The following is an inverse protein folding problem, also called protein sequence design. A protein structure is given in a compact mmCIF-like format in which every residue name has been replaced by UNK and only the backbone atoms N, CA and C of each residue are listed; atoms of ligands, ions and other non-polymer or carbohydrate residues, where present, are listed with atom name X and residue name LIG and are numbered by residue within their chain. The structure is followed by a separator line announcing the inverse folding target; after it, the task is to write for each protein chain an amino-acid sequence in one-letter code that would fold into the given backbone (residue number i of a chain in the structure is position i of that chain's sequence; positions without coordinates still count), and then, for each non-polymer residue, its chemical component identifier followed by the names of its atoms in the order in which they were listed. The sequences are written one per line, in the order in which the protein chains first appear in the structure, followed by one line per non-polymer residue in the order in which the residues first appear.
data_IF_326551106826
#
_entry.id   IF_326551106826
#
_cell.length_a   1.000
_cell.length_b   1.000
_cell.length_c   1.000
_cell.angle_alpha   90.00
_cell.angle_beta   90.00
_cell.angle_gamma   90.00
#
_symmetry.space_group_name_H-M   'P 1'
#
loop_
_entity.id
_entity.type
_entity.pdbx_description
1 polymer ?
#
# COMPACT_ATOMS: atom_id res chain seq x y z
N UNK A 1 12.44 -0.45 -39.52
CA UNK A 1 12.19 0.31 -38.88
C UNK A 1 10.59 -0.27 -38.53
N UNK A 2 10.48 -1.36 -37.56
CA UNK A 2 9.26 -2.06 -37.29
C UNK A 2 8.07 -1.44 -36.56
N UNK A 3 6.73 -1.23 -36.66
CA UNK A 3 5.69 -0.74 -36.15
C UNK A 3 5.40 -0.99 -34.69
N UNK A 4 5.10 0.18 -34.00
CA UNK A 4 4.67 0.09 -32.63
C UNK A 4 2.84 -0.26 -33.17
N UNK A 5 2.89 -0.52 -32.15
CA UNK A 5 1.09 -1.21 -32.40
C UNK A 5 0.71 -0.41 -30.79
N UNK A 6 -0.09 0.87 -31.07
CA UNK A 6 -0.40 1.47 -29.69
C UNK A 6 -2.02 0.73 -29.67
N UNK A 7 -2.63 -0.09 -28.53
CA UNK A 7 -3.67 -0.66 -28.90
C UNK A 7 -4.51 -0.03 -27.48
N UNK A 8 -5.21 0.44 -27.90
CA UNK A 8 -6.20 1.33 -26.51
C UNK A 8 -7.50 0.27 -26.48
N UNK A 9 -7.24 -0.27 -25.41
CA UNK A 9 -8.84 -0.97 -24.82
C UNK A 9 -9.87 -0.31 -23.70
N UNK A 10 -10.91 -0.26 -24.06
CA UNK A 10 -11.89 0.58 -23.80
C UNK A 10 -11.91 0.64 -22.44
N UNK A 11 -12.37 2.27 -22.20
CA UNK A 11 -13.06 2.78 -20.89
C UNK A 11 -12.51 2.83 -19.71
N UNK A 12 -11.62 1.59 -19.54
CA UNK A 12 -10.30 1.42 -18.24
C UNK A 12 -9.02 1.38 -19.25
N UNK A 13 -8.27 2.50 -19.41
CA UNK A 13 -7.34 2.36 -20.91
C UNK A 13 -6.18 1.99 -20.40
N UNK A 14 -5.74 0.55 -21.13
CA UNK A 14 -4.43 0.53 -21.01
C UNK A 14 -4.00 0.62 -21.99
N UNK A 15 -2.63 1.77 -21.65
CA UNK A 15 -1.95 1.82 -23.00
C UNK A 15 -0.63 1.01 -23.05
N UNK A 16 -0.06 0.69 -24.21
CA UNK A 16 0.87 -0.46 -24.19
C UNK A 16 1.72 0.07 -25.95
N UNK A 17 3.20 0.00 -26.13
CA UNK A 17 3.71 -0.12 -27.03
C UNK A 17 4.64 -1.52 -27.33
N UNK A 18 4.51 -2.01 -28.21
CA UNK A 18 5.43 -3.29 -28.65
C UNK A 18 6.46 -2.39 -29.85
N UNK A 19 7.55 -3.12 -29.66
CA UNK A 19 8.64 -2.20 -30.22
C UNK A 19 9.85 -3.46 -30.15
N UNK A 20 10.98 -3.16 -31.71
CA UNK A 20 12.06 -3.71 -31.49
C UNK A 20 12.97 -2.49 -31.46
N UNK A 21 14.05 -2.62 -30.97
CA UNK A 21 15.50 -1.65 -31.06
C UNK A 21 16.04 -2.08 -32.14
N UNK A 22 16.51 -2.92 -32.53
CA UNK A 22 17.03 -3.87 -33.89
C UNK A 22 15.62 -4.77 -34.99
N UNK A 23 16.27 -4.63 -35.88
CA UNK A 23 15.17 -5.46 -36.71
C UNK A 23 15.31 -7.00 -36.87
N UNK A 24 16.64 -7.15 -36.25
CA UNK A 24 17.07 -8.57 -36.10
C UNK A 24 16.79 -9.11 -34.84
N UNK A 25 16.29 -8.72 -34.23
CA UNK A 25 15.10 -8.82 -33.17
C UNK A 25 14.40 -9.72 -32.84
N UNK A 26 14.38 -11.50 -32.74
CA UNK A 26 13.27 -12.04 -32.83
C UNK A 26 11.89 -11.76 -31.66
N UNK A 27 12.16 -11.02 -30.29
CA UNK A 27 11.66 -10.87 -29.27
C UNK A 27 11.32 -9.65 -29.47
N UNK A 28 10.30 -8.82 -28.84
CA UNK A 28 9.72 -7.29 -28.85
C UNK A 28 9.68 -6.89 -27.36
N UNK A 29 10.41 -6.00 -26.98
CA UNK A 29 10.16 -4.75 -26.16
C UNK A 29 8.82 -4.53 -25.79
N UNK A 30 7.90 -4.57 -24.55
CA UNK A 30 6.57 -3.88 -24.33
C UNK A 30 6.82 -3.62 -23.29
N UNK A 31 6.30 -2.05 -23.45
CA UNK A 31 5.97 -1.25 -22.31
C UNK A 31 4.20 -1.28 -22.42
N UNK A 32 3.98 -1.41 -21.32
CA UNK A 32 2.34 -1.39 -20.99
C UNK A 32 1.90 -0.20 -19.63
N UNK A 33 1.08 0.61 -19.77
CA UNK A 33 0.28 1.07 -19.08
C UNK A 33 -0.86 1.70 -18.21
N UNK A 34 -1.61 1.02 -17.35
CA UNK A 34 -2.69 1.60 -17.12
C UNK A 34 -3.02 3.21 -17.13
N UNK A 35 -3.80 3.95 -16.90
CA UNK A 35 -4.07 5.01 -16.71
C UNK A 35 -5.39 5.19 -16.60
N UNK A 36 -5.67 6.66 -15.79
CA UNK A 36 -7.00 6.98 -15.37
C UNK A 36 -7.10 8.35 -15.05
N UNK A 37 -7.92 8.59 -15.91
CA UNK A 37 -7.93 10.06 -16.43
C UNK A 37 -8.67 11.20 -14.80
N UNK A 38 -8.33 12.13 -15.11
CA UNK A 38 -8.95 13.12 -13.95
C UNK A 38 -9.87 14.45 -14.34
N UNK A 39 -9.50 14.11 -15.88
CA UNK A 39 -10.44 15.15 -16.26
C UNK A 39 -11.34 14.37 -17.15
N UNK A 40 -12.77 15.46 -16.78
CA UNK A 40 -14.10 14.99 -17.29
C UNK A 40 -14.64 14.82 -18.46
N UNK A 41 -13.63 16.23 -19.25
CA UNK A 41 -14.07 16.70 -20.86
C UNK A 41 -13.04 15.59 -21.82
N UNK A 42 -14.03 15.49 -22.50
CA UNK A 42 -13.69 14.28 -23.42
C UNK A 42 -12.42 14.55 -24.16
N UNK A 43 -12.90 16.20 -24.90
CA UNK A 43 -11.77 16.74 -25.70
C UNK A 43 -10.29 17.01 -24.86
N UNK A 44 -10.28 17.31 -23.73
CA UNK A 44 -9.05 17.41 -23.03
C UNK A 44 -8.66 16.18 -22.91
N UNK A 45 -9.31 14.48 -22.21
CA UNK A 45 -8.58 13.58 -22.23
C UNK A 45 -7.94 12.97 -23.56
N UNK A 46 -8.92 13.15 -24.57
CA UNK A 46 -8.17 12.95 -26.05
C UNK A 46 -6.85 13.38 -26.25
N UNK A 47 -6.86 14.87 -25.95
CA UNK A 47 -5.44 15.51 -26.28
C UNK A 47 -4.36 15.12 -25.10
N UNK A 48 -4.37 15.02 -23.89
CA UNK A 48 -3.72 14.36 -23.30
C UNK A 48 -3.03 13.16 -23.03
N UNK A 49 -4.01 12.28 -23.94
CA UNK A 49 -3.13 10.76 -24.63
C UNK A 49 -2.65 10.87 -25.60
N UNK A 50 -3.43 11.85 -26.60
CA UNK A 50 -2.03 12.32 -27.58
C UNK A 50 -0.65 12.50 -27.37
N UNK A 51 -0.71 13.67 -26.48
CA UNK A 51 0.43 14.30 -25.24
C UNK A 51 1.26 12.85 -24.40
N UNK A 52 0.69 11.78 -23.80
CA UNK A 52 0.95 10.50 -22.78
C UNK A 52 1.68 9.48 -24.62
N UNK A 53 1.04 9.55 -25.84
CA UNK A 53 1.28 8.56 -26.25
C UNK A 53 2.41 8.87 -27.36
N UNK A 54 3.12 10.09 -27.47
CA UNK A 54 3.76 10.68 -27.81
C UNK A 54 5.18 10.29 -26.79
N UNK A 55 4.91 11.10 -25.69
CA UNK A 55 6.05 10.72 -24.85
C UNK A 55 6.24 9.31 -24.51
N UNK A 56 5.35 8.29 -24.55
CA UNK A 56 5.54 6.96 -24.23
C UNK A 56 6.85 6.33 -25.65
N UNK A 57 6.27 6.98 -27.21
CA UNK A 57 6.87 6.40 -28.09
C UNK A 57 8.20 6.93 -27.96
N UNK A 58 8.59 8.22 -28.13
CA UNK A 58 10.09 8.98 -27.53
C UNK A 58 10.70 8.51 -26.74
N UNK A 59 10.44 7.65 -25.53
CA UNK A 59 10.83 7.15 -23.87
C UNK A 59 11.03 6.23 -24.18
N UNK A 60 10.15 5.18 -25.15
CA UNK A 60 10.74 3.97 -25.67
C UNK A 60 11.66 3.74 -26.58
N UNK A 61 11.76 4.43 -27.28
CA UNK A 61 13.21 4.45 -28.43
C UNK A 61 14.53 5.54 -27.95
N UNK A 62 14.32 6.46 -26.92
CA UNK A 62 15.44 7.30 -26.58
C UNK A 62 15.85 7.11 -25.19
N UNK A 63 14.65 6.55 -24.25
CA UNK A 63 14.88 6.28 -22.82
C UNK A 63 15.11 5.13 -22.88
N UNK A 64 15.00 4.31 -23.11
CA UNK A 64 14.44 2.39 -23.16
C UNK A 64 15.70 1.83 -21.86
N UNK A 65 16.86 2.21 -22.30
CA UNK A 65 18.10 1.78 -21.12
C UNK A 65 18.38 2.82 -19.70
N UNK A 66 16.91 3.79 -19.44
CA UNK A 66 16.66 4.79 -18.69
C UNK A 66 15.91 4.62 -17.90
N UNK A 67 14.83 3.55 -17.10
CA UNK A 67 13.42 3.05 -17.21
C UNK A 67 12.97 4.35 -16.03
N UNK A 68 13.65 4.66 -14.80
CA UNK A 68 13.56 5.41 -14.15
C UNK A 68 13.09 7.13 -14.75
N UNK A 69 14.01 7.33 -15.69
CA UNK A 69 13.86 8.19 -16.87
C UNK A 69 13.36 8.66 -17.51
N UNK A 70 12.74 7.63 -18.59
CA UNK A 70 11.64 7.22 -19.11
C UNK A 70 10.54 7.25 -18.56
N UNK A 71 10.37 7.04 -17.60
CA UNK A 71 8.75 7.45 -16.19
C UNK A 71 8.62 8.96 -16.43
N UNK A 72 9.16 9.36 -15.68
CA UNK A 72 9.67 10.72 -15.57
C UNK A 72 8.93 11.49 -16.80
N UNK A 73 9.85 11.05 -18.24
CA UNK A 73 9.45 11.88 -19.17
C UNK A 73 7.80 11.45 -19.59
N UNK A 74 6.96 10.66 -19.19
CA UNK A 74 5.72 10.59 -19.43
C UNK A 74 4.98 11.74 -19.14
N UNK A 75 5.25 12.57 -18.25
CA UNK A 75 4.66 13.29 -18.00
C UNK A 75 4.71 14.66 -18.50
N UNK A 76 6.06 14.41 -19.46
CA UNK A 76 6.18 15.82 -20.32
C UNK A 76 4.77 16.34 -20.92
N UNK A 77 4.82 17.62 -20.78
CA UNK A 77 4.04 18.52 -21.05
C UNK A 77 2.36 18.20 -20.74
N UNK A 78 2.12 17.02 -19.55
CA UNK A 78 1.34 16.62 -18.73
C UNK A 78 1.35 17.30 -17.43
N UNK A 79 -0.10 17.84 -16.87
CA UNK A 79 0.08 18.30 -15.21
C UNK A 79 -0.93 16.76 -15.13
N UNK A 80 -0.02 16.54 -13.45
CA UNK A 80 -0.66 15.71 -12.80
C UNK A 80 -2.16 15.32 -12.35
N UNK A 81 -2.90 16.59 -12.39
CA UNK A 81 -4.14 16.95 -12.27
C UNK A 81 -5.05 16.13 -13.57
N UNK A 82 -4.10 16.01 -14.79
CA UNK A 82 -5.15 15.77 -16.02
C UNK A 82 -5.00 14.25 -16.10
N UNK A 83 -3.87 13.18 -15.76
CA UNK A 83 -4.34 11.99 -15.56
C UNK A 83 -3.43 11.54 -14.24
N UNK A 84 -3.21 10.07 -14.14
CA UNK A 84 -2.97 8.96 -13.20
C UNK A 84 -2.49 7.73 -13.95
N UNK A 85 -0.72 8.17 -13.55
CA UNK A 85 -0.27 6.61 -14.26
C UNK A 85 -0.47 5.52 -12.89
N UNK A 86 -1.79 4.35 -13.04
CA UNK A 86 -1.53 3.89 -11.44
C UNK A 86 -0.86 2.17 -11.96
N UNK A 87 -0.45 2.36 -13.05
CA UNK A 87 0.43 0.94 -13.14
C UNK A 87 1.45 1.02 -14.55
N UNK A 88 2.55 0.62 -14.51
CA UNK A 88 3.07 0.27 -15.36
C UNK A 88 4.12 -0.98 -15.19
N UNK A 89 4.13 -1.42 -16.52
CA UNK A 89 4.97 -2.76 -16.59
C UNK A 89 6.00 -2.89 -18.00
N UNK A 90 7.03 -3.01 -17.76
CA UNK A 90 8.03 -3.03 -18.64
C UNK A 90 8.56 -4.80 -18.72
N UNK A 91 8.46 -5.34 -20.17
CA UNK A 91 9.02 -7.14 -20.53
C UNK A 91 9.61 -6.80 -21.75
N UNK A 92 10.54 -7.94 -22.30
CA UNK A 92 11.14 -7.83 -23.22
C UNK A 92 13.00 -7.82 -22.62
N UNK A 93 13.41 -8.30 -24.12
CA UNK A 93 14.95 -8.70 -23.74
C UNK A 93 15.94 -7.62 -23.33
N UNK A 94 15.30 -6.22 -23.88
CA UNK A 94 16.43 -5.22 -23.24
C UNK A 94 15.20 -4.82 -21.72
N UNK A 95 14.49 -5.24 -21.38
CA UNK A 95 13.76 -4.81 -19.83
C UNK A 95 14.38 -5.96 -18.70
N UNK A 96 14.82 -7.21 -19.29
CA UNK A 96 14.86 -8.38 -18.20
C UNK A 96 15.68 -8.29 -16.74
N UNK A 97 16.37 -7.31 -16.16
CA UNK A 97 16.75 -6.43 -15.58
C UNK A 97 15.65 -5.56 -14.89
N UNK A 98 14.59 -5.23 -15.15
CA UNK A 98 14.10 -4.10 -14.81
C UNK A 98 12.82 -4.81 -13.78
N UNK A 99 12.79 -3.92 -12.61
CA UNK A 99 11.84 -5.06 -11.51
C UNK A 99 11.05 -3.67 -11.32
N UNK A 100 9.78 -4.65 -11.69
CA UNK A 100 8.26 -3.58 -12.17
C UNK A 100 7.59 -3.14 -11.10
N UNK A 101 8.39 -3.79 -9.87
CA UNK A 101 7.94 -3.52 -8.82
C UNK A 101 8.57 -2.25 -8.00
N UNK A 102 10.11 -1.69 -8.29
CA UNK A 102 10.66 -0.50 -8.10
C UNK A 102 9.91 0.55 -9.37
N UNK A 103 9.61 0.11 -10.68
CA UNK A 103 9.04 1.25 -10.89
C UNK A 103 7.90 1.81 -10.68
N UNK A 104 7.04 0.69 -10.33
CA UNK A 104 5.80 1.04 -9.23
C UNK A 104 5.97 2.09 -7.90
N UNK A 105 7.27 2.14 -7.94
CA UNK A 105 7.68 2.92 -6.22
C UNK A 105 8.14 4.38 -7.08
N UNK A 106 8.42 4.21 -8.46
CA UNK A 106 8.73 5.19 -8.97
C UNK A 106 7.55 5.87 -9.28
N UNK A 107 6.68 5.29 -9.15
CA UNK A 107 5.25 5.98 -9.67
C UNK A 107 5.18 6.90 -8.75
N UNK A 108 4.72 6.04 -7.89
CA UNK A 108 4.55 7.09 -6.30
C UNK A 108 5.07 8.50 -5.90
N UNK A 109 6.99 7.63 -5.79
CA UNK A 109 7.75 8.92 -5.79
C UNK A 109 7.86 10.26 -6.40
N UNK A 110 7.79 9.87 -8.19
CA UNK A 110 7.06 10.81 -8.59
C UNK A 110 5.52 11.29 -8.66
N UNK A 111 4.87 11.23 -7.64
CA UNK A 111 3.52 11.87 -7.86
C UNK A 111 2.48 11.32 -9.05
N UNK A 112 3.01 10.42 -9.47
CA UNK A 112 1.96 9.86 -10.64
C UNK A 112 0.86 9.23 -10.24
N UNK A 113 0.76 8.77 -9.28
CA UNK A 113 -0.06 8.06 -8.77
C UNK A 113 -0.26 8.15 -6.96
N UNK A 114 -1.01 7.78 -6.53
CA UNK A 114 -1.15 7.88 -4.45
C UNK A 114 -0.88 6.29 -4.55
N UNK A 115 -1.53 5.65 -4.95
CA UNK A 115 -1.24 3.80 -4.20
C UNK A 115 -0.81 2.63 -5.55
N UNK A 116 0.38 2.00 -5.31
CA UNK A 116 0.54 0.77 -5.96
C UNK A 116 -0.01 -0.47 -5.37
N UNK A 117 -0.12 -1.38 -5.93
CA UNK A 117 -0.73 -3.19 -5.19
C UNK A 117 0.06 -3.95 -6.14
N UNK A 118 0.44 -4.60 -5.43
CA UNK A 118 0.81 -6.42 -5.57
C UNK A 118 0.10 -7.25 -4.77
N UNK A 119 0.12 -8.73 -5.88
CA UNK A 119 -0.37 -9.47 -5.05
C UNK A 119 0.45 -10.42 -4.94
N UNK A 120 0.31 -11.75 -4.01
CA UNK A 120 0.89 -12.15 -3.08
C UNK A 120 2.54 -12.89 -3.98
N UNK A 121 2.03 -13.25 -5.45
CA UNK A 121 3.14 -13.77 -6.90
C UNK A 121 3.65 -12.54 -6.58
N UNK A 122 3.97 -11.18 -6.01
CA UNK A 122 4.95 -10.25 -6.44
C UNK A 122 4.78 -9.45 -7.39
N UNK A 123 3.61 -9.73 -8.28
CA UNK A 123 3.39 -8.96 -9.48
C UNK A 123 2.40 -7.60 -8.95
N UNK A 124 2.75 -6.51 -10.05
CA UNK A 124 1.66 -5.49 -9.52
C UNK A 124 0.67 -6.01 -10.59
N UNK A 125 -0.38 -5.37 -9.55
CA UNK A 125 -2.11 -5.42 -10.10
C UNK A 125 -3.01 -3.96 -10.33
N UNK A 126 -4.23 -4.34 -10.56
CA UNK A 126 -4.58 -3.58 -11.02
C UNK A 126 -5.66 -3.12 -9.57
N UNK A 127 -5.29 -2.29 -8.72
CA UNK A 127 -6.77 -1.89 -7.42
C UNK A 127 -7.48 -2.08 -7.90
N UNK A 128 -8.22 -1.71 -9.42
CA UNK A 128 -9.71 -1.84 -9.48
C UNK A 128 -9.97 -3.21 -10.23
N UNK A 129 -8.98 -4.07 -10.24
CA UNK A 129 -9.40 -5.56 -10.01
C UNK A 129 -9.70 -6.55 -8.61
N UNK A 130 -8.46 -6.00 -8.10
CA UNK A 130 -8.57 -6.64 -6.70
C UNK A 130 -9.36 -6.43 -5.55
N UNK A 131 -9.97 -4.68 -5.74
CA UNK A 131 -10.83 -4.23 -4.65
C UNK A 131 -12.30 -4.13 -5.54
N UNK A 132 -12.57 -4.23 -6.52
CA UNK A 132 -13.79 -3.97 -7.08
C UNK A 132 -15.12 -5.15 -6.41
N UNK A 133 -15.68 -4.26 -5.77
CA UNK A 133 -17.03 -5.08 -4.79
C UNK A 133 -16.17 -5.91 -3.43
N UNK A 134 -15.50 -5.98 -2.83
CA UNK A 134 -14.92 -6.51 -2.57
C UNK A 134 -15.65 -5.81 -0.72
N UNK A 135 -15.20 -6.81 -0.06
CA UNK A 135 -15.24 -6.47 1.48
C UNK A 135 -13.95 -6.23 1.69
N UNK A 136 -13.37 -5.10 2.40
CA UNK A 136 -12.14 -4.41 2.51
C UNK A 136 -11.70 -4.82 4.11
N UNK A 137 -10.50 -5.34 4.46
CA UNK A 137 -9.98 -5.29 5.72
C UNK A 137 -8.30 -5.21 5.58
N UNK A 138 -8.05 -3.68 5.78
CA UNK A 138 -6.95 -3.21 6.15
C UNK A 138 -6.33 -3.15 7.21
N UNK A 139 -4.61 -3.26 7.65
CA UNK A 139 -3.89 -3.40 7.80
C UNK A 139 -2.51 -2.67 7.36
N UNK A 140 -2.66 -1.46 8.26
CA UNK A 140 -1.44 -0.51 8.08
C UNK A 140 -0.46 -0.51 8.80
N UNK A 141 0.95 -0.60 8.60
CA UNK A 141 1.89 -1.07 9.31
C UNK A 141 3.42 -0.68 8.82
N UNK A 142 4.12 -1.35 9.32
CA UNK A 142 5.66 -0.81 8.88
C UNK A 142 6.30 -1.95 8.56
N UNK A 143 6.13 -3.37 9.23
CA UNK A 143 6.17 -4.74 8.69
C UNK A 143 7.78 -4.77 8.20
N UNK A 144 8.55 -4.16 9.13
CA UNK A 144 10.17 -3.98 9.25
C UNK A 144 10.64 -4.54 10.34
N UNK A 145 11.14 -6.13 10.30
CA UNK A 145 10.41 -7.33 9.60
C UNK A 145 8.76 -7.36 10.59
N UNK A 146 7.67 -8.14 9.33
CA UNK A 146 6.96 -8.55 10.23
C UNK A 146 6.82 -9.72 11.38
N UNK A 147 5.71 -9.12 12.28
CA UNK A 147 6.33 -10.08 13.74
C UNK A 147 4.71 -11.08 13.81
N UNK A 148 5.05 -11.78 15.04
CA UNK A 148 4.11 -12.98 15.10
C UNK A 148 2.80 -12.26 15.96
N UNK A 149 2.97 -10.69 16.13
CA UNK A 149 1.93 -9.81 16.61
C UNK A 149 1.06 -9.42 15.17
N UNK A 150 1.95 -8.74 14.27
CA UNK A 150 0.79 -8.58 13.17
C UNK A 150 0.76 -9.39 12.76
N UNK A 151 1.13 -11.17 12.59
CA UNK A 151 0.23 -12.03 12.14
C UNK A 151 -1.10 -12.41 13.04
N UNK A 152 -0.69 -12.57 14.27
CA UNK A 152 -1.95 -12.52 15.24
C UNK A 152 -3.28 -11.62 15.42
N UNK A 153 -2.68 -9.97 14.84
CA UNK A 153 -3.68 -8.91 15.05
C UNK A 153 -3.98 -9.14 13.29
N UNK A 154 -3.86 -9.79 12.42
CA UNK A 154 -4.65 -9.95 11.68
C UNK A 154 -5.46 -11.04 11.51
N UNK A 155 -4.81 -11.97 11.64
CA UNK A 155 -6.03 -13.39 12.52
C UNK A 155 -6.84 -13.55 13.36
N UNK A 156 -7.42 -12.49 13.98
CA UNK A 156 -7.84 -12.28 14.68
C UNK A 156 -8.80 -10.98 14.29
N UNK A 157 -8.18 -10.14 13.98
CA UNK A 157 -9.33 -9.01 13.45
C UNK A 157 -9.84 -9.51 11.89
N UNK A 158 -9.38 -10.68 11.20
CA UNK A 158 -9.97 -10.78 10.04
C UNK A 158 -11.02 -12.15 10.56
N UNK A 159 -10.89 -12.95 11.70
CA UNK A 159 -11.74 -13.26 12.14
C UNK A 159 -12.93 -12.82 12.56
N UNK A 160 -13.01 -11.65 13.37
CA UNK A 160 -14.28 -10.61 14.05
C UNK A 160 -14.92 -10.15 12.51
N UNK A 161 -13.83 -9.60 11.35
CA UNK A 161 -14.17 -8.97 10.52
C UNK A 161 -15.31 -10.02 9.43
N UNK A 162 -15.11 -11.38 9.02
CA UNK A 162 -15.75 -12.09 8.18
C UNK A 162 -16.97 -13.09 9.05
N UNK A 163 -17.10 -12.35 10.28
CA UNK A 163 -18.20 -13.10 11.23
C UNK A 163 -18.97 -11.48 11.17
N UNK A 164 -18.78 -10.26 10.62
CA UNK A 164 -19.58 -9.40 10.40
C UNK A 164 -20.86 -9.18 9.84
N UNK A 165 -22.01 -8.98 10.21
CA UNK A 165 -23.31 -8.34 9.09
C UNK A 165 -23.19 -8.17 7.74
N UNK A 166 -23.19 -8.31 6.59
CA UNK A 166 -23.29 -8.54 5.42
C UNK A 166 -21.86 -8.79 4.85
N UNK A 167 -20.82 -9.07 5.63
CA UNK A 167 -19.41 -9.53 5.15
C UNK A 167 -19.98 -11.05 4.48
N UNK A 168 -19.32 -10.84 3.40
CA UNK A 168 -19.39 -12.54 2.77
C UNK A 168 -18.03 -12.83 2.59
N UNK A 169 -17.03 -14.13 3.69
CA UNK A 169 -15.96 -14.57 3.20
C UNK A 169 -15.17 -14.38 1.80
N UNK A 170 -16.13 -14.96 0.59
CA UNK A 170 -15.09 -15.06 -0.43
C UNK A 170 -15.01 -13.77 -1.37
N UNK A 171 -15.82 -12.72 -0.72
CA UNK A 171 -15.58 -11.79 -1.70
C UNK A 171 -14.90 -10.49 -0.43
N UNK A 172 -14.43 -11.11 0.39
CA UNK A 172 -13.26 -10.46 1.70
C UNK A 172 -11.60 -10.53 0.83
N UNK A 173 -11.52 -9.20 0.47
CA UNK A 173 -9.67 -8.88 0.27
C UNK A 173 -9.32 -8.50 1.42
N UNK A 174 -8.30 -8.56 2.01
CA UNK A 174 -7.20 -8.62 3.03
C UNK A 174 -6.24 -7.51 2.18
N UNK A 175 -5.87 -6.60 2.45
CA UNK A 175 -4.90 -5.35 2.15
C UNK A 175 -3.73 -5.20 3.26
N UNK A 176 -2.48 -5.40 3.74
CA UNK A 176 -1.21 -4.96 4.02
C UNK A 176 -0.86 -3.56 3.75
N UNK A 177 -1.17 -2.33 3.88
CA UNK A 177 -0.49 -1.65 3.49
C UNK A 177 0.68 -0.93 4.12
N UNK A 178 1.43 -0.20 3.35
CA UNK A 178 2.71 0.54 4.04
C UNK A 178 2.81 1.69 3.08
N UNK A 179 2.99 2.91 3.97
CA UNK A 179 3.05 4.33 3.89
C UNK A 179 3.76 4.73 3.16
N UNK A 180 4.58 5.79 2.21
CA UNK A 180 5.95 5.74 1.73
C UNK A 180 6.48 6.59 3.15
N UNK A 181 6.17 7.38 4.17
CA UNK A 181 6.63 7.83 5.25
C UNK A 181 7.20 6.72 6.23
N UNK A 182 6.76 5.87 5.91
CA UNK A 182 7.08 4.38 6.47
C UNK A 182 8.13 3.78 5.99
N UNK A 183 8.42 4.62 4.75
CA UNK A 183 9.63 3.44 3.74
C UNK A 183 10.73 4.77 3.45
N UNK A 184 10.84 6.06 4.28
CA UNK A 184 11.65 6.98 4.34
C UNK A 184 13.02 6.69 5.46
N UNK A 185 14.35 6.72 4.95
CA UNK A 185 15.08 6.50 5.70
C UNK A 185 15.53 7.78 6.78
N UNK A 186 16.43 8.04 7.30
CA UNK A 186 16.59 9.26 8.77
C UNK A 186 17.21 10.54 7.87
N UNK A 187 17.02 10.07 6.34
CA UNK A 187 17.85 11.25 5.47
C UNK A 187 16.73 11.44 4.60
N UNK A 188 15.24 11.11 4.93
CA UNK A 188 13.58 11.65 4.07
C UNK A 188 13.93 11.10 3.14
N UNK A 189 15.05 10.05 2.28
CA UNK A 189 14.86 10.13 1.21
C UNK A 189 14.11 8.17 1.30
N UNK A 190 13.45 7.90 0.34
CA UNK A 190 13.07 6.06 0.42
C UNK A 190 13.94 5.28 -0.01
N UNK A 191 14.11 4.63 1.21
CA UNK A 191 14.90 3.26 0.75
C UNK A 191 14.41 2.24 -0.22
N UNK A 192 15.04 1.96 -1.09
CA UNK A 192 14.52 1.05 -2.60
C UNK A 192 14.38 0.02 -2.01
N UNK A 193 15.93 -0.49 -1.42
CA UNK A 193 15.63 -2.05 -0.77
C UNK A 193 15.27 -2.43 0.25
N UNK A 194 15.03 -1.39 1.61
CA UNK A 194 13.83 -1.79 2.40
C UNK A 194 12.41 -1.81 1.83
N UNK A 195 12.18 -1.11 1.43
CA UNK A 195 10.86 -1.54 0.06
C UNK A 195 10.71 -2.49 -0.43
N UNK A 196 11.75 -3.28 -1.08
CA UNK A 196 12.11 -4.16 -1.41
C UNK A 196 11.67 -5.51 -0.50
N UNK A 197 12.36 -5.28 0.25
CA UNK A 197 12.34 -6.35 1.41
C UNK A 197 11.13 -6.55 2.38
N UNK A 198 10.34 -5.43 2.69
CA UNK A 198 8.71 -5.73 2.88
C UNK A 198 8.04 -6.42 2.04
N UNK A 199 8.50 -5.79 0.59
CA UNK A 199 6.97 -6.34 -0.16
C UNK A 199 7.28 -7.24 -0.36
N UNK A 200 8.90 -8.14 -0.50
CA UNK A 200 8.64 -9.79 -1.02
C UNK A 200 8.56 -10.35 0.43
N UNK A 201 8.82 -10.16 1.55
CA UNK A 201 8.36 -10.75 2.76
C UNK A 201 7.13 -11.09 3.13
N UNK A 202 5.77 -9.59 2.68
CA UNK A 202 4.36 -9.73 2.72
C UNK A 202 4.08 -10.51 1.82
N UNK A 203 4.36 -10.51 0.53
CA UNK A 203 4.12 -11.34 -0.87
C UNK A 203 4.15 -12.20 -0.50
N UNK A 204 5.43 -13.06 -0.01
CA UNK A 204 5.99 -14.69 0.12
C UNK A 204 4.79 -15.46 1.19
N UNK A 205 4.69 -14.66 2.11
CA UNK A 205 3.38 -14.99 3.26
C UNK A 205 1.93 -15.16 2.70
N UNK A 206 2.00 -14.69 1.44
CA UNK A 206 0.14 -14.88 0.67
C UNK A 206 -0.25 -13.77 0.77
N UNK A 207 0.09 -12.47 1.10
CA UNK A 207 -0.56 -11.21 1.52
C UNK A 207 -0.82 -10.29 0.06
N UNK A 208 -1.88 -9.70 -0.02
CA UNK A 208 -1.69 -8.62 -0.98
C UNK A 208 -0.84 -7.17 -0.45
N UNK A 209 -0.16 -6.58 -1.17
CA UNK A 209 0.64 -5.46 -0.31
C UNK A 209 -0.18 -4.44 -1.21
N UNK A 210 -0.69 -3.15 -0.36
CA UNK A 210 -0.89 -1.64 -0.87
C UNK A 210 0.57 -0.92 0.07
N UNK A 211 1.21 -0.16 -1.70
CA UNK A 211 2.01 0.93 -0.64
C UNK A 211 1.49 2.33 -1.37
N UNK A 212 1.44 3.19 -0.49
CA UNK A 212 0.03 4.41 -0.40
C UNK A 212 1.08 5.78 0.13
N UNK A 213 0.97 6.74 -0.58
CA UNK A 213 0.77 7.91 0.15
C UNK A 213 0.09 8.84 1.09
N UNK A 214 -1.15 7.68 1.35
CA UNK A 214 -2.11 8.14 2.56
C UNK A 214 -1.13 8.16 3.28
N UNK A 215 -0.85 9.37 4.58
CA UNK A 215 -0.66 9.80 5.71
C UNK A 215 -1.61 9.33 6.70
N UNK A 216 -2.57 10.08 6.45
CA UNK A 216 -4.09 10.16 6.89
C UNK A 216 -4.76 8.76 6.61
N UNK A 217 -5.66 8.21 7.89
CA UNK A 217 -6.32 6.90 7.39
C UNK A 217 -8.08 7.16 6.50
N UNK A 218 -8.58 8.12 6.77
CA UNK A 218 -9.08 9.25 6.22
C UNK A 218 -8.93 8.59 4.41
N UNK A 219 -8.05 9.29 4.10
CA UNK A 219 -7.72 9.41 2.60
C UNK A 219 -7.72 7.60 1.83
N UNK A 220 -6.82 6.52 3.18
CA UNK A 220 -6.93 5.36 2.62
C UNK A 220 -8.71 4.76 2.37
N UNK A 221 -9.32 5.10 3.50
CA UNK A 221 -10.36 4.47 3.34
C UNK A 221 -11.67 5.80 2.34
N UNK A 222 -11.05 6.69 1.76
CA UNK A 222 -11.44 7.80 0.41
C UNK A 222 -10.93 6.68 -0.76
N UNK A 223 -9.61 6.48 -0.96
CA UNK A 223 -9.29 5.25 -1.86
C UNK A 223 -9.94 4.24 -1.69
N UNK A 224 -10.54 3.43 -1.11
CA UNK A 224 -11.02 2.20 -1.33
C UNK A 224 -12.25 2.36 -1.41
N UNK A 225 -13.13 3.44 -1.26
CA UNK A 225 -14.33 3.78 -1.50
C UNK A 225 -14.71 4.03 -3.07
N UNK A 226 -13.16 3.97 -3.89
CA UNK A 226 -13.56 4.32 -5.59
C UNK A 226 -13.97 3.28 -5.96
N UNK A 227 -13.63 1.87 -5.40
CA UNK A 227 -13.48 0.38 -6.44
C UNK A 227 -14.72 -0.11 -5.16
N UNK A 228 -15.11 0.14 -3.90
CA UNK A 228 -15.71 -0.70 -3.30
C UNK A 228 -16.69 0.31 -2.33
N UNK A 229 -18.03 -0.16 -2.22
CA UNK A 229 -19.48 0.14 -1.43
C UNK A 229 -19.39 -0.71 -0.33
N UNK A 230 -19.03 -2.17 -0.32
CA UNK A 230 -19.06 -2.88 0.38
C UNK A 230 -18.52 -2.36 2.02
N UNK A 231 -18.57 -3.53 2.74
CA UNK A 231 -17.96 -3.37 4.56
C UNK A 231 -16.50 -3.18 4.17
N UNK A 232 -16.07 -2.11 5.37
CA UNK A 232 -14.45 -1.95 5.39
C UNK A 232 -14.27 -2.41 7.07
N UNK A 233 -13.16 -2.85 7.21
CA UNK A 233 -12.44 -2.88 8.69
C UNK A 233 -11.22 -2.00 8.56
N UNK A 234 -10.63 -1.83 9.51
CA UNK A 234 -8.92 -1.61 10.04
C UNK A 234 -8.88 -1.90 10.88
N UNK A 235 -7.82 -2.62 11.19
CA UNK A 235 -6.73 -3.52 11.89
C UNK A 235 -5.61 -2.48 12.38
N UNK A 236 -5.47 -2.33 13.47
CA UNK A 236 -4.21 -1.35 14.15
C UNK A 236 -3.93 -1.36 15.31
N UNK A 237 -2.68 -1.45 16.28
CA UNK A 237 -2.22 -1.58 17.32
C UNK A 237 -3.17 -0.10 18.28
N UNK A 238 -3.32 -0.40 18.89
CA UNK A 238 -4.10 0.53 19.74
C UNK A 238 -3.24 1.86 19.98
N UNK A 239 -1.57 2.10 19.83
CA UNK A 239 -1.26 3.57 19.88
C UNK A 239 -1.40 4.19 18.17
N UNK A 240 -1.93 3.43 17.35
CA UNK A 240 -2.20 4.62 15.82
C UNK A 240 -3.71 5.03 15.92
N UNK A 241 -4.11 4.44 17.06
CA UNK A 241 -5.58 5.26 17.73
C UNK A 241 -5.58 6.41 18.21
N UNK A 242 -4.53 6.69 18.85
CA UNK A 242 -4.12 7.97 19.49
C UNK A 242 -3.66 9.07 18.26
N UNK A 243 -3.19 8.65 17.44
CA UNK A 243 -2.74 9.78 16.05
C UNK A 243 -3.84 9.87 15.15
N UNK A 244 -5.00 8.81 15.38
CA UNK A 244 -6.37 9.15 14.45
C UNK A 244 -7.13 10.63 15.17
N UNK A 245 -7.15 10.55 16.94
CA UNK A 245 -7.62 11.50 17.34
C UNK A 245 -6.81 12.76 17.86
N UNK A 246 -5.66 12.93 16.66
CA UNK A 246 -5.32 14.15 16.90
C UNK A 246 -5.47 15.33 16.41
N UNK A 247 -5.85 16.23 16.30
CA UNK A 247 -6.21 16.98 15.48
C UNK A 247 -5.22 17.83 14.85
N UNK A 248 -4.12 17.71 15.12
CA UNK A 248 -2.89 18.63 13.96
C UNK A 248 -3.24 17.88 12.92
N UNK A 249 -3.43 17.09 13.02
CA UNK A 249 -2.93 16.12 11.22
C UNK A 249 -4.46 16.77 10.41
N UNK A 250 -5.43 17.19 11.15
CA UNK A 250 -6.92 17.55 10.09
C UNK A 250 -6.55 19.10 10.23
N UNK A 251 -6.22 20.06 9.95
CA UNK A 251 -5.84 21.80 10.00
C UNK A 251 -6.36 22.26 9.33
N UNK A 252 -5.89 21.48 7.72
CA UNK A 252 -6.00 21.89 6.42
C UNK A 252 -7.44 21.04 5.59
N UNK A 253 -7.66 20.60 6.72
CA UNK A 253 -9.58 20.43 6.42
C UNK A 253 -10.56 21.59 7.18
N UNK A 254 -11.20 22.13 6.36
CA UNK A 254 -12.17 23.00 6.75
C UNK A 254 -13.42 22.65 7.83
N UNK A 255 -13.91 21.46 8.31
CA UNK A 255 -14.40 20.91 9.08
C UNK A 255 -13.59 20.22 10.11
N UNK A 256 -11.81 20.11 9.81
CA UNK A 256 -11.15 19.93 11.10
C UNK A 256 -11.41 18.17 10.88
N UNK A 257 -11.25 17.71 12.23
CA UNK A 257 -10.90 16.31 12.44
C UNK A 257 -12.65 15.71 12.13
N UNK A 258 -13.96 16.82 12.49
CA UNK A 258 -15.01 16.13 12.64
C UNK A 258 -15.24 15.89 10.90
N UNK A 259 -14.89 16.60 9.91
CA UNK A 259 -14.29 16.13 8.43
C UNK A 259 -13.97 15.16 7.88
N UNK A 260 -12.70 15.12 8.91
CA UNK A 260 -11.84 13.40 8.39
C UNK A 260 -12.80 12.41 8.95
N UNK A 261 -13.23 12.15 10.34
CA UNK A 261 -14.32 11.41 10.85
C UNK A 261 -15.34 11.38 9.96
N UNK A 262 -16.01 12.28 9.38
CA UNK A 262 -17.49 11.90 8.41
C UNK A 262 -16.63 11.03 7.37
N UNK A 263 -16.00 10.99 7.14
CA UNK A 263 -14.68 10.56 5.74
C UNK A 263 -14.47 9.14 6.05
N UNK A 264 -13.73 9.38 7.21
CA UNK A 264 -12.83 7.68 7.43
C UNK A 264 -14.38 6.76 7.88
N UNK A 265 -15.16 7.10 9.02
CA UNK A 265 -16.27 6.47 9.49
C UNK A 265 -18.03 6.15 8.94
N UNK A 266 -17.25 6.54 7.09
CA UNK A 266 -18.04 6.84 5.99
C UNK A 266 -19.31 5.17 6.16
N UNK A 267 -20.24 5.08 5.96
CA UNK A 267 -20.71 3.98 6.39
C UNK A 267 -21.14 2.93 7.27
N UNK A 268 -20.32 1.74 7.13
CA UNK A 268 -20.18 1.11 8.84
C UNK A 268 -18.72 0.65 8.53
N UNK A 269 -17.43 1.31 8.21
CA UNK A 269 -16.40 0.90 9.30
C UNK A 269 -16.27 1.11 10.09
N UNK A 270 -15.84 -0.06 10.05
CA UNK A 270 -14.69 -0.34 12.15
C UNK A 270 -13.69 -0.45 11.70
N UNK A 271 -13.23 -0.27 13.16
CA UNK A 271 -11.17 0.20 13.61
C UNK A 271 -11.16 -0.98 14.69
N UNK A 272 -10.57 -2.54 14.25
CA UNK A 272 -10.29 -3.08 14.97
C UNK A 272 -8.76 -2.88 15.81
N UNK A 273 -9.37 -2.90 16.84
CA UNK A 273 -7.82 -2.36 17.99
C UNK A 273 -7.32 -3.71 18.54
N UNK A 274 -6.08 -3.98 18.27
CA UNK A 274 -4.79 -4.64 18.66
C UNK A 274 -4.33 -4.09 20.24
N UNK A 275 -4.60 -4.69 21.66
CA UNK A 275 -3.98 -4.37 22.86
C UNK A 275 -2.36 -4.39 22.56
N UNK A 276 -1.64 -3.63 23.52
CA UNK A 276 -0.45 -3.12 23.72
C UNK A 276 0.01 -3.46 25.34
N UNK A 277 1.36 -3.87 25.55
CA UNK A 277 1.91 -3.91 26.61
C UNK A 277 2.57 -2.25 26.72
N UNK A 278 2.40 -1.64 27.56
CA UNK A 278 3.38 -0.82 27.92
C UNK A 278 4.59 -0.73 28.71
N UNK A 279 5.45 0.33 28.70
CA UNK A 279 6.72 0.04 29.85
C UNK A 279 6.39 -0.60 31.34
N UNK A 280 5.66 -0.40 31.27
CA UNK A 280 5.36 -1.38 32.90
C UNK A 280 4.98 -2.64 32.74
N UNK A 281 4.59 -3.29 31.60
CA UNK A 281 3.97 -4.59 31.45
C UNK A 281 2.32 -4.64 32.04
N UNK A 282 1.86 -3.32 31.64
CA UNK A 282 0.12 -3.52 31.96
C UNK A 282 -0.22 -3.26 30.76
N UNK A 283 -1.36 -3.83 30.42
CA UNK A 283 -2.13 -4.02 28.95
C UNK A 283 -2.43 -2.71 29.10
N UNK A 284 -3.05 -1.74 27.45
CA UNK A 284 -3.63 -0.83 27.40
C UNK A 284 -4.64 -1.69 26.09
N UNK A 285 -5.76 -1.31 26.76
CA UNK A 285 -7.48 -1.69 25.27
C UNK A 285 -7.61 -0.26 24.96
N UNK A 286 -9.02 0.21 24.32
CA UNK A 286 -8.96 1.30 23.92
C UNK A 286 -10.15 1.97 25.52
N UNK A 287 -10.44 1.04 26.54
CA UNK A 287 -10.81 1.46 27.63
C UNK A 287 -10.06 2.28 28.17
N UNK A 288 -8.23 1.88 27.62
CA UNK A 288 -7.36 2.58 29.04
C UNK A 288 -7.36 3.98 28.22
N UNK A 289 -7.15 4.30 26.81
CA UNK A 289 -6.52 5.26 26.02
C UNK A 289 -7.31 6.50 26.92
N UNK A 290 -6.28 7.08 26.48
CA UNK A 290 -6.24 8.49 27.18
C UNK A 290 -6.00 9.55 26.01
N UNK A 291 -7.38 9.73 25.55
CA UNK A 291 -7.52 11.24 24.46
C UNK A 291 -7.19 12.03 24.64
N UNK A 292 -6.87 13.05 23.88
CA UNK A 292 -6.78 14.62 24.55
C UNK A 292 -8.10 15.05 24.88
N UNK A 293 -8.77 15.51 25.91
CA UNK A 293 -10.04 15.99 27.08
C UNK A 293 -11.34 16.50 26.00
N UNK A 294 -10.97 17.88 24.94
CA UNK A 294 -11.68 17.82 23.55
C UNK A 294 -12.24 16.58 23.48
N UNK A 295 -11.85 15.65 22.87
CA UNK A 295 -11.80 14.42 21.94
C UNK A 295 -12.60 13.22 22.24
N UNK A 296 -13.29 13.66 24.19
CA UNK A 296 -13.14 12.54 25.02
C UNK A 296 -14.48 12.29 24.80
N UNK A 297 -15.60 13.16 24.44
CA UNK A 297 -16.63 12.86 23.91
C UNK A 297 -17.25 11.99 22.92
N UNK A 298 -16.56 12.85 22.04
CA UNK A 298 -16.40 11.91 20.61
C UNK A 298 -16.30 10.28 20.81
N UNK A 299 -14.72 10.81 21.01
CA UNK A 299 -14.24 9.05 21.76
C UNK A 299 -15.35 7.91 22.11
N UNK A 300 -15.66 8.61 23.33
CA UNK A 300 -16.82 7.48 23.50
C UNK A 300 -17.98 7.51 22.70
N UNK A 301 -18.81 8.34 21.83
CA UNK A 301 -19.52 8.20 20.55
C UNK A 301 -19.37 7.06 20.10
N UNK A 302 -17.73 6.72 19.20
CA UNK A 302 -17.61 6.12 18.75
C UNK A 302 -17.15 4.57 19.51
N UNK A 303 -17.15 4.24 20.49
CA UNK A 303 -16.81 2.83 20.93
C UNK A 303 -18.39 2.38 21.37
N UNK A 304 -19.49 3.59 21.73
CA UNK A 304 -20.43 3.09 22.11
C UNK A 304 -21.80 2.73 20.80
N UNK A 305 -20.84 3.12 19.72
CA UNK A 305 -21.68 2.97 18.34
C UNK A 305 -20.53 1.89 18.05
N UNK A 306 -20.00 0.97 18.64
CA UNK A 306 -19.54 0.00 17.92
C UNK A 306 -18.73 -0.09 16.80
N UNK A 307 -18.12 1.32 16.69
CA UNK A 307 -17.04 1.61 15.44
C UNK A 307 -15.33 2.14 16.08
N UNK A 308 -15.14 1.62 17.26
CA UNK A 308 -14.05 1.11 17.70
C UNK A 308 -14.40 -0.07 18.65
N UNK A 309 -13.90 -1.22 17.79
CA UNK A 309 -13.60 -2.68 18.94
C UNK A 309 -12.67 -3.19 19.09
N UNK A 310 -12.37 -3.38 20.17
CA UNK A 310 -11.19 -4.07 20.80
C UNK A 310 -11.22 -5.70 20.01
N UNK A 311 -9.63 -6.02 19.29
CA UNK A 311 -9.76 -7.13 18.75
C UNK A 311 -9.41 -8.14 20.75
N UNK A 312 -10.05 -9.20 20.10
CA UNK A 312 -10.33 -10.29 21.03
C UNK A 312 -9.83 -12.08 21.39
N UNK A 313 -9.56 -12.52 21.52
CA UNK A 313 -8.63 -14.14 21.91
C UNK A 313 -7.63 -13.83 21.28
N UNK A 314 -6.32 -12.73 21.06
CA UNK A 314 -5.09 -12.56 21.15
C UNK A 314 -4.54 -13.20 21.90
N UNK A 315 -2.68 -13.63 21.29
CA UNK A 315 -2.25 -14.15 22.18
C UNK A 315 -1.43 -13.09 23.15
N UNK A 316 -1.34 -13.11 24.38
CA UNK A 316 -0.74 -11.92 25.45
C UNK A 316 0.75 -12.32 25.71
N UNK A 317 1.46 -13.70 25.16
CA UNK A 317 2.91 -13.95 25.12
C UNK A 317 3.67 -13.31 24.36
N UNK A 318 3.26 -12.98 23.06
CA UNK A 318 3.97 -11.92 21.89
C UNK A 318 3.71 -11.04 21.91
N UNK A 319 2.70 -9.98 23.16
CA UNK A 319 3.02 -8.64 23.30
C UNK A 319 3.42 -7.79 23.47
N UNK A 320 4.71 -8.54 23.46
CA UNK A 320 6.28 -7.72 24.31
C UNK A 320 6.97 -7.27 23.05
N UNK A 321 6.49 -8.51 21.62
CA UNK A 321 7.85 -8.36 20.63
C UNK A 321 7.16 -6.72 19.60
N UNK A 322 7.88 -6.22 19.50
CA UNK A 322 8.36 -5.33 18.74
C UNK A 322 9.16 -5.38 17.40
N UNK A 323 8.53 -4.92 16.19
CA UNK A 323 9.16 -5.39 15.32
C UNK A 323 10.72 -4.42 14.75
N UNK A 324 10.92 -3.30 15.86
CA UNK A 324 11.90 -2.32 15.90
C UNK A 324 12.87 -3.32 16.45
N UNK A 325 12.73 -4.21 17.40
CA UNK A 325 13.85 -4.56 18.54
C UNK A 325 14.27 -5.94 17.50
N UNK A 326 13.46 -6.72 17.07
CA UNK A 326 13.45 -8.06 16.10
C UNK A 326 14.52 -6.89 15.15
N UNK A 327 14.23 -5.59 14.28
CA UNK A 327 14.92 -5.13 13.15
C UNK A 327 16.34 -5.22 13.73
N UNK A 328 16.79 -4.43 14.80
CA UNK A 328 17.71 -4.53 15.42
C UNK A 328 18.85 -5.53 16.03
N UNK A 329 17.94 -6.50 16.31
CA UNK A 329 18.44 -7.90 16.56
C UNK A 329 19.36 -8.70 15.11
N UNK A 330 18.54 -8.49 14.39
CA UNK A 330 19.00 -8.48 12.95
C UNK A 330 20.05 -8.14 12.42
N UNK A 331 20.24 -6.84 12.48
CA UNK A 331 20.91 -5.69 12.07
C UNK A 331 22.81 -6.05 12.94
N UNK A 332 22.42 -6.53 14.17
CA UNK A 332 23.18 -6.82 14.88
C UNK A 332 23.92 -8.47 15.12
N UNK A 333 23.07 -9.44 14.89
CA UNK A 333 23.41 -10.54 14.70
C UNK A 333 22.93 -11.04 15.94
N UNK A 334 22.31 -10.59 16.52
CA UNK A 334 21.83 -11.08 18.28
C UNK A 334 20.83 -12.18 17.66
N UNK A 335 21.26 -13.44 18.95
CA UNK A 335 20.22 -14.86 19.00
C UNK A 335 18.76 -14.62 19.35
N UNK A 336 18.11 -15.09 18.91
CA UNK A 336 16.86 -15.49 19.49
C UNK A 336 15.47 -14.62 18.73
N UNK A 337 15.69 -13.50 17.65
CA UNK A 337 14.73 -13.29 16.78
C UNK A 337 14.15 -13.56 16.11
N UNK A 338 14.88 -15.17 15.45
CA UNK A 338 13.45 -15.95 15.01
C UNK A 338 12.45 -16.55 15.17
N UNK A 339 12.69 -16.55 16.63
CA UNK A 339 10.94 -16.93 17.70
C UNK A 339 10.15 -15.94 17.75
N UNK A 340 10.61 -14.62 17.23
CA UNK A 340 10.08 -13.54 17.03
C UNK A 340 8.61 -13.04 15.99
N UNK A 341 9.44 -14.21 14.63
CA UNK A 341 8.76 -14.14 13.30
C UNK A 341 7.70 -15.13 13.31
N UNK A 342 6.43 -14.83 12.00
CA UNK A 342 6.14 -16.45 11.73
C UNK A 342 7.08 -17.17 11.60
N UNK A 343 6.21 -18.71 11.37
CA UNK A 343 7.13 -19.67 10.67
C UNK A 343 7.41 -19.31 9.46
N UNK A 344 8.43 -19.78 8.86
CA UNK A 344 9.04 -19.54 7.72
C UNK A 344 9.80 -18.59 7.38
N UNK A 345 9.19 -17.37 8.26
CA UNK A 345 10.04 -16.02 7.95
C UNK A 345 12.00 -15.67 8.12
N UNK A 346 11.78 -16.49 9.22
CA UNK A 346 13.33 -16.33 9.20
C UNK A 346 14.10 -16.64 8.26
N UNK A 347 13.91 -18.07 7.77
CA UNK A 347 14.42 -18.48 6.22
C UNK A 347 14.59 -17.37 5.26
N UNK A 348 13.49 -17.36 5.10
CA UNK A 348 13.26 -16.07 3.52
C UNK A 348 14.64 -15.23 4.21
N UNK A 349 14.28 -14.50 5.40
CA UNK A 349 15.51 -13.58 5.47
C UNK A 349 16.68 -13.55 5.62
N UNK A 350 17.23 -15.16 5.77
CA UNK A 350 18.51 -15.72 5.82
C UNK A 350 18.67 -15.79 4.40
N UNK A 351 17.60 -16.81 3.52
CA UNK A 351 18.45 -16.82 2.05
C UNK A 351 18.16 -15.82 1.65
N UNK A 352 17.70 -14.95 1.94
CA UNK A 352 17.25 -13.63 0.79
C UNK A 352 17.89 -12.45 1.07
N UNK A 353 18.77 -12.05 2.42
CA UNK A 353 19.70 -11.52 2.92
C UNK A 353 18.82 -9.71 3.25
N UNK A 354 17.69 -10.42 3.64
CA UNK A 354 16.97 -8.84 3.83
C UNK A 354 17.23 -8.56 5.16
N UNK A 355 16.28 -6.71 5.52
CA UNK A 355 16.81 -6.00 6.22
C UNK A 355 17.97 -6.00 6.74
N UNK A 356 19.28 -6.33 6.04
CA UNK A 356 20.67 -6.02 6.04
C UNK A 356 21.30 -6.96 7.46
N UNK A 357 20.64 -8.47 7.11
CA UNK A 357 21.06 -10.05 7.65
C UNK A 357 22.68 -10.42 7.03
N UNK A 358 23.37 -10.50 7.74
CA UNK A 358 24.77 -11.12 7.53
C UNK A 358 25.23 -12.41 8.19
N UNK A 359 25.51 -12.61 7.61
CA UNK A 359 25.74 -14.53 7.72
C UNK A 359 27.21 -13.89 8.72
#
# INVERSE_FOLDING_TARGET
MNFAVLKIKNLRKSQGIKYQIDSEQEEYNEITLHIRFKETDARLQQETLGKLGTNLIYGAYYKFNQPKKLLRYLYDHIDKDQLEIDTINFSGPDFKDVDNRLMSLQLLKNGMTDAVMFSPNGNNVLPARVLYKKNILAFRGSFRPVTKVNMDMYEKSYEMFINENKVQKEKTQVVFEITLSNLRASGGEIDEQDFMDRARLLCSLGQTVLISNFQEYYKLVEYFNLYSKNRMGLAMGINNLIDIFDEKYYRHLSGGILEAFGKLFYKDLKVYLYPMLNENKTMTTSDDLKVHPRMKELYKYFKFNGKLVDIKNYDPEILNIFSRTVLKMISKDEEGWEEMLPEGVADIIKEQKLFGYQE
#
